data_IF_527184958680
#
_entry.id   IF_527184958680
#
_cell.length_a   1.000
_cell.length_b   1.000
_cell.length_c   1.000
_cell.angle_alpha   90.00
_cell.angle_beta   90.00
_cell.angle_gamma   90.00
#
_symmetry.space_group_name_H-M   'P 1'
#
loop_
_entity.id
_entity.type
_entity.pdbx_description
1 polymer ?
#
# COMPACT_ATOMS: atom_id res chain seq x y z
N UNK A 1 9.08 -5.52 13.65
CA UNK A 1 8.19 -6.02 12.20
C UNK A 1 8.38 -4.08 11.31
N UNK A 2 8.09 -3.11 12.23
CA UNK A 2 7.98 -1.98 11.87
C UNK A 2 9.37 -1.62 10.86
N UNK A 3 10.65 -1.55 12.37
CA UNK A 3 12.22 -1.42 11.10
C UNK A 3 12.60 -2.12 9.97
N UNK A 4 12.14 -3.20 9.75
CA UNK A 4 12.08 -4.18 8.79
C UNK A 4 11.70 -3.59 7.58
N UNK A 5 9.91 -3.33 7.36
CA UNK A 5 9.05 -2.35 6.58
C UNK A 5 9.93 -1.23 5.78
N UNK A 6 10.47 -0.49 7.26
CA UNK A 6 11.22 0.91 6.84
C UNK A 6 12.27 0.72 5.67
N UNK A 7 13.19 -0.40 6.61
CA UNK A 7 14.42 -0.48 5.81
C UNK A 7 13.98 -1.04 4.42
N UNK A 8 12.88 -1.98 4.06
CA UNK A 8 12.93 -2.21 2.32
C UNK A 8 12.15 -1.16 1.71
N UNK A 9 11.24 -0.16 2.70
CA UNK A 9 11.10 0.48 1.87
C UNK A 9 11.96 2.04 1.27
N UNK A 10 12.86 2.31 2.54
CA UNK A 10 14.07 3.10 2.38
C UNK A 10 15.31 2.04 0.96
N UNK A 11 15.06 0.82 0.98
CA UNK A 11 15.82 0.08 -0.77
C UNK A 11 14.74 -0.06 -1.50
N UNK A 12 13.59 0.19 -1.48
CA UNK A 12 12.89 0.04 -2.64
C UNK A 12 13.18 1.75 -3.34
N UNK A 13 12.93 2.77 -2.43
CA UNK A 13 12.99 4.01 -2.67
C UNK A 13 14.58 4.23 -3.84
N UNK A 14 15.54 3.61 -3.62
CA UNK A 14 16.58 3.77 -4.46
C UNK A 14 16.43 3.13 -5.90
N UNK A 15 15.40 2.69 -5.98
CA UNK A 15 15.09 1.63 -7.16
C UNK A 15 13.81 2.67 -7.91
N UNK A 16 13.33 3.12 -7.71
CA UNK A 16 12.73 4.29 -8.09
C UNK A 16 13.37 5.90 -8.76
N UNK A 17 12.58 6.13 -9.10
CA UNK A 17 12.53 7.85 -9.79
C UNK A 17 13.01 8.46 -8.56
N UNK A 18 13.44 9.31 -8.43
CA UNK A 18 13.47 10.55 -7.29
C UNK A 18 12.25 11.06 -7.15
N UNK A 19 11.26 11.34 -8.04
CA UNK A 19 9.78 11.75 -8.16
C UNK A 19 8.85 11.07 -7.33
N UNK A 20 8.83 9.49 -7.93
CA UNK A 20 8.15 8.47 -7.64
C UNK A 20 8.57 8.53 -5.68
N UNK A 21 9.89 8.22 -5.76
CA UNK A 21 10.40 8.50 -4.12
C UNK A 21 9.62 9.59 -3.13
N UNK A 22 9.49 10.66 -3.41
CA UNK A 22 9.19 11.64 -2.80
C UNK A 22 7.58 11.63 -2.28
N UNK A 23 6.80 10.90 -3.62
CA UNK A 23 5.54 10.45 -3.69
C UNK A 23 4.81 9.16 -2.39
N UNK A 24 5.85 8.78 -3.04
CA UNK A 24 5.58 6.86 -2.68
C UNK A 24 6.02 6.72 -0.94
N UNK A 25 7.11 7.00 -0.56
CA UNK A 25 8.23 6.61 0.59
C UNK A 25 6.91 7.03 1.70
N UNK A 26 6.64 8.05 2.04
CA UNK A 26 5.40 8.79 2.57
C UNK A 26 4.07 8.32 2.72
N UNK A 27 3.65 8.12 1.63
CA UNK A 27 2.43 6.87 1.59
C UNK A 27 2.84 5.13 2.12
N UNK A 28 3.82 5.07 1.95
CA UNK A 28 4.05 3.74 2.06
C UNK A 28 4.28 3.47 3.95
N UNK A 29 5.02 4.55 4.40
CA UNK A 29 5.61 4.67 5.42
C UNK A 29 4.85 5.19 6.61
N UNK A 30 3.56 5.96 6.01
CA UNK A 30 2.71 6.72 7.13
C UNK A 30 1.46 5.81 6.96
N UNK A 31 0.94 5.11 6.04
CA UNK A 31 0.07 4.75 5.83
C UNK A 31 -0.19 2.71 5.91
N UNK A 32 0.85 2.59 4.89
CA UNK A 32 0.87 1.20 4.76
C UNK A 32 1.68 0.50 5.93
N UNK A 33 2.62 1.05 6.42
CA UNK A 33 3.04 0.25 7.39
C UNK A 33 2.41 0.42 9.12
N UNK A 34 1.55 1.24 8.97
CA UNK A 34 0.82 1.02 10.01
C UNK A 34 -0.36 0.05 10.07
N UNK A 35 -1.18 0.32 8.74
CA UNK A 35 -1.84 -1.08 8.43
C UNK A 35 -1.60 -2.69 8.79
N UNK A 36 -0.14 -2.59 8.27
CA UNK A 36 0.88 -3.49 8.34
C UNK A 36 0.55 -3.89 9.98
N UNK A 37 1.42 -3.24 10.57
CA UNK A 37 1.41 -3.49 12.24
C UNK A 37 0.42 -3.51 12.73
N UNK A 38 -1.02 -2.79 12.65
CA UNK A 38 -2.26 -2.88 13.09
C UNK A 38 -3.00 -4.40 13.10
N UNK A 39 -2.90 -5.20 11.73
CA UNK A 39 -3.72 -5.85 11.18
C UNK A 39 -2.94 -7.16 11.11
N UNK A 40 -1.65 -7.52 11.41
CA UNK A 40 -0.80 -8.86 10.84
C UNK A 40 0.72 -9.23 11.99
N UNK A 41 0.27 -9.86 12.73
CA UNK A 41 0.61 -10.53 13.87
C UNK A 41 2.11 -11.09 13.79
N UNK A 42 2.44 -11.30 12.35
CA UNK A 42 3.81 -11.81 11.84
C UNK A 42 4.77 -11.19 12.17
N UNK A 43 6.12 -11.78 12.36
CA UNK A 43 7.33 -10.91 12.76
C UNK A 43 8.86 -10.99 11.91
N UNK A 44 8.42 -11.95 10.62
CA UNK A 44 9.02 -11.84 9.33
C UNK A 44 8.64 -11.48 8.00
N UNK A 45 9.31 -10.25 7.62
CA UNK A 45 8.65 -10.53 6.50
C UNK A 45 8.42 -11.35 4.84
N UNK A 46 8.74 -12.75 5.30
CA UNK A 46 8.61 -13.49 3.92
C UNK A 46 7.13 -14.12 4.11
N UNK A 47 6.67 -14.27 5.26
CA UNK A 47 5.36 -14.87 5.74
C UNK A 47 4.87 -13.97 5.49
N UNK A 48 5.14 -12.89 5.98
CA UNK A 48 4.20 -11.30 5.47
C UNK A 48 3.47 -11.59 4.45
N UNK A 49 4.62 -11.36 3.44
CA UNK A 49 4.38 -10.86 2.32
C UNK A 49 3.50 -12.27 1.00
N UNK A 50 4.43 -13.67 1.30
CA UNK A 50 4.05 -14.44 0.31
C UNK A 50 3.06 -15.60 1.18
N UNK A 51 2.41 -15.58 2.50
CA UNK A 51 1.79 -15.94 3.35
C UNK A 51 0.15 -15.39 3.47
N UNK A 52 0.67 -14.26 4.56
CA UNK A 52 -0.28 -13.48 5.02
C UNK A 52 -1.12 -12.39 4.25
N UNK A 53 -0.66 -11.64 3.65
CA UNK A 53 -0.86 -10.42 2.52
C UNK A 53 -1.91 -11.25 1.50
N UNK A 54 -3.41 -10.98 1.70
CA UNK A 54 -4.00 -11.55 0.63
C UNK A 54 -4.47 -10.09 -0.61
N UNK A 55 -5.04 -10.30 -1.37
CA UNK A 55 -5.63 -9.57 -2.31
C UNK A 55 -6.50 -8.45 -1.62
N UNK A 56 -7.24 -8.96 -0.70
CA UNK A 56 -8.39 -8.65 0.82
C UNK A 56 -7.35 -7.55 1.44
N UNK A 57 -6.45 -7.86 1.51
CA UNK A 57 -5.41 -7.18 2.47
C UNK A 57 -5.10 -5.61 2.04
N UNK A 58 -4.50 -6.01 0.67
CA UNK A 58 -4.62 -4.53 0.35
C UNK A 58 -5.30 -3.96 -0.41
N UNK A 59 -6.81 -4.37 -0.21
CA UNK A 59 -7.95 -3.98 -0.82
C UNK A 59 -8.01 -3.05 0.78
N UNK A 60 -8.20 -3.74 1.80
CA UNK A 60 -8.19 -2.77 3.34
C UNK A 60 -7.05 -1.65 3.93
N UNK A 61 -5.94 -1.86 3.33
CA UNK A 61 -4.89 -1.21 3.24
C UNK A 61 -5.07 0.19 2.20
N UNK A 62 -5.82 0.12 1.41
CA UNK A 62 -6.40 1.51 0.54
C UNK A 62 -7.22 1.81 1.45
N UNK A 63 -7.96 1.66 1.85
CA UNK A 63 -9.21 1.81 2.83
C UNK A 63 -9.17 2.19 4.20
N UNK A 64 -7.76 1.26 4.70
CA UNK A 64 -7.33 2.00 5.76
C UNK A 64 -6.61 3.98 5.07
N UNK A 65 -5.70 3.82 4.21
CA UNK A 65 -5.72 5.02 3.78
C UNK A 65 -6.79 5.82 3.55
N UNK A 66 -7.45 5.88 3.02
CA UNK A 66 -8.73 6.28 3.22
C UNK A 66 -9.40 7.48 4.20
N UNK A 67 -9.14 6.01 5.10
CA UNK A 67 -9.83 6.70 6.54
C UNK A 67 -8.85 7.54 7.43
N UNK A 68 -7.79 6.77 7.31
CA UNK A 68 -6.82 7.67 8.58
C UNK A 68 -5.90 9.07 7.97
N UNK A 69 -5.82 9.58 6.21
CA UNK A 69 -5.64 10.98 5.63
C UNK A 69 -7.11 11.47 5.57
N UNK A 70 -6.65 12.69 6.13
CA UNK A 70 -7.79 13.77 6.51
C UNK A 70 -7.69 14.28 4.99
N UNK A 71 -6.83 14.37 3.97
CA UNK A 71 -6.89 14.90 2.79
C UNK A 71 -6.83 13.88 1.76
N UNK A 72 -7.41 12.94 2.01
CA UNK A 72 -8.03 12.06 0.92
C UNK A 72 -9.46 12.26 -0.11
N UNK A 73 -9.43 13.97 0.25
CA UNK A 73 -10.85 14.16 -0.45
C UNK A 73 -10.58 13.83 -2.14
N UNK A 74 -9.58 13.51 -2.54
CA UNK A 74 -9.43 13.80 -4.20
C UNK A 74 -8.97 12.45 -4.63
N UNK A 75 -9.90 11.24 -5.39
CA UNK A 75 -9.68 9.93 -6.38
C UNK A 75 -8.32 9.82 -6.50
N UNK A 76 -7.72 11.07 -6.94
CA UNK A 76 -6.42 10.81 -7.20
C UNK A 76 -5.48 10.73 -6.45
N UNK A 77 -4.97 10.77 -4.90
CA UNK A 77 -4.46 10.73 -3.69
C UNK A 77 -4.87 8.90 -3.25
N UNK A 78 -5.64 8.55 -3.68
CA UNK A 78 -5.93 7.48 -3.78
C UNK A 78 -5.61 6.30 -4.97
N UNK A 79 -5.45 6.82 -6.17
CA UNK A 79 -4.86 6.68 -7.63
C UNK A 79 -3.19 6.16 -7.15
N UNK A 80 -3.09 7.25 -6.37
CA UNK A 80 -1.19 7.51 -6.37
C UNK A 80 -0.81 6.67 -5.02
N UNK A 81 -1.58 6.27 -4.02
CA UNK A 81 -1.30 5.38 -2.76
C UNK A 81 -1.39 3.95 -3.50
N UNK A 82 -2.45 3.56 -4.06
CA UNK A 82 -2.65 2.01 -5.39
C UNK A 82 -1.05 1.89 -6.30
N UNK A 83 -0.85 2.91 -6.72
CA UNK A 83 0.39 3.27 -7.49
C UNK A 83 1.47 2.48 -7.02
N UNK A 84 1.44 3.24 -5.52
CA UNK A 84 2.72 2.95 -4.49
C UNK A 84 2.59 1.75 -4.09
N UNK A 85 1.25 1.02 -3.99
CA UNK A 85 1.12 -0.50 -3.66
C UNK A 85 1.85 -1.37 -4.57
N UNK A 86 1.44 -1.38 -5.93
CA UNK A 86 1.77 -1.59 -6.89
C UNK A 86 3.10 -1.80 -7.25
N UNK A 87 3.43 -0.72 -7.51
CA UNK A 87 4.87 -0.71 -7.35
C UNK A 87 6.07 -1.32 -6.91
N UNK A 88 5.61 -1.20 -5.32
CA UNK A 88 6.33 -1.76 -4.23
C UNK A 88 5.96 -2.90 -4.31
N UNK A 89 5.03 -4.17 -5.05
CA UNK A 89 4.63 -4.85 -4.88
C UNK A 89 5.23 -6.04 -6.18
N UNK A 90 6.20 -4.95 -7.24
CA UNK A 90 6.42 -5.42 -8.71
C UNK A 90 7.78 -5.99 -8.03
N UNK A 91 8.29 -6.06 -6.99
CA UNK A 91 10.01 -5.92 -6.32
C UNK A 91 9.23 -7.88 -6.82
N UNK A 92 10.34 -8.60 -7.46
CA UNK A 92 10.61 -10.51 -7.82
C UNK A 92 9.50 -11.12 -7.05
N UNK A 93 9.40 -10.99 -5.67
CA UNK A 93 8.78 -11.68 -4.25
C UNK A 93 7.22 -11.86 -4.86
N UNK A 94 6.77 -11.06 -5.47
CA UNK A 94 5.06 -10.75 -5.60
C UNK A 94 4.50 -10.30 -6.38
N UNK A 95 5.42 -10.59 -7.67
CA UNK A 95 4.97 -10.63 -9.22
C UNK A 95 3.49 -11.30 -9.19
N UNK A 96 3.24 -12.28 -8.12
CA UNK A 96 1.69 -13.34 -8.81
C UNK A 96 0.89 -12.50 -7.97
N UNK A 97 0.76 -11.10 -7.40
CA UNK A 97 -0.73 -11.09 -6.91
C UNK A 97 -1.50 -10.09 -7.36
N UNK A 98 -1.09 -9.29 -8.30
CA UNK A 98 -1.42 -8.32 -8.87
C UNK A 98 -2.28 -8.68 -10.21
N UNK A 99 -3.30 -9.38 -10.31
CA UNK A 99 -4.68 -8.79 -11.11
C UNK A 99 -4.91 -7.62 -10.98
N UNK A 100 -5.25 -6.59 -12.02
CA UNK A 100 -5.78 -5.14 -11.75
C UNK A 100 -6.64 -5.08 -10.75
N UNK A 101 -6.12 -4.54 -8.88
CA UNK A 101 -6.70 -4.10 -8.22
C UNK A 101 -7.31 -2.54 -8.36
N UNK A 102 -7.37 -2.36 -9.58
CA UNK A 102 -8.00 -0.52 -9.95
C UNK A 102 -9.08 -0.77 -9.88
N UNK A 103 -10.04 -1.94 -10.44
CA UNK A 103 -11.40 -1.99 -10.06
C UNK A 103 -12.23 -2.47 -9.26
N UNK A 104 -11.98 -2.61 -8.27
CA UNK A 104 -12.38 -2.45 -6.94
C UNK A 104 -12.66 -1.92 -5.83
N UNK A 105 -11.26 -0.27 -6.16
CA UNK A 105 -11.11 0.17 -5.61
C UNK A 105 -12.19 1.41 -6.14
N UNK A 106 -12.74 1.36 -7.39
CA UNK A 106 -13.22 2.60 -7.73
C UNK A 106 -14.73 2.43 -7.30
N UNK A 107 -15.22 1.25 -7.11
CA UNK A 107 -16.30 1.27 -6.19
C UNK A 107 -16.17 1.31 -5.11
N UNK A 108 -15.40 1.23 -4.39
CA UNK A 108 -15.47 1.80 -3.02
C UNK A 108 -15.48 3.46 -2.85
N UNK A 109 -14.96 4.09 -3.42
CA UNK A 109 -14.50 5.29 -4.04
C UNK A 109 -15.63 5.94 -4.48
N UNK A 110 -17.06 5.76 -5.19
CA UNK A 110 -17.92 5.65 -5.29
C UNK A 110 -19.07 5.70 -3.92
N UNK A 111 -18.97 5.03 -3.32
CA UNK A 111 -19.81 4.91 -1.81
C UNK A 111 -19.37 5.86 -0.75
N UNK A 112 -18.38 6.11 -0.63
CA UNK A 112 -17.95 7.15 -0.31
C UNK A 112 -18.07 8.61 -0.27
N UNK A 113 -18.28 8.53 -1.48
CA UNK A 113 -18.39 10.51 -2.07
C UNK A 113 -19.66 10.68 -2.32
N UNK A 114 -20.79 9.70 -1.95
CA UNK A 114 -22.17 9.79 -1.73
C UNK A 114 -22.65 10.18 -0.04
N UNK A 115 -21.62 10.02 0.66
CA UNK A 115 -22.04 10.48 1.90
C UNK A 115 -21.35 12.19 2.46
#
# INVERSE_FOLDING_TARGET
>A
MQANLNDLIDKYAHKISEKQAIQYVPMLKNYFVPYIIENYSCNNLKSLFCEEITRNGIIQSGVYYVMNNENVSAKSRLIYFLNALDSFFIIPCLKYFLTPIYEVFIHLLVYKMKL
#
